data_IF_035015557123
#
_entry.id   IF_035015557123
#
_cell.length_a   1.000
_cell.length_b   1.000
_cell.length_c   1.000
_cell.angle_alpha   90.00
_cell.angle_beta   90.00
_cell.angle_gamma   90.00
#
_symmetry.space_group_name_H-M   'P 1'
#
loop_
_entity.id
_entity.type
_entity.pdbx_description
1 polymer ?
#
# COMPACT_ATOMS: atom_id res chain seq x y z
N UNK A 1 -11.66 -32.23 9.37
CA UNK A 1 -12.13 -31.79 10.87
C UNK A 1 -10.52 -31.55 11.46
N UNK A 2 -9.80 -32.90 11.32
CA UNK A 2 -8.48 -33.06 12.20
C UNK A 2 -7.61 -31.52 11.83
N UNK A 3 -7.49 -31.37 10.35
CA UNK A 3 -6.63 -29.96 10.06
C UNK A 3 -7.01 -28.72 10.89
N UNK A 4 -7.48 -28.71 11.63
CA UNK A 4 -7.59 -27.65 12.35
C UNK A 4 -7.29 -27.89 13.57
N UNK A 5 -6.66 -28.83 14.43
CA UNK A 5 -6.08 -29.24 15.48
C UNK A 5 -4.63 -29.18 15.04
N UNK A 6 -3.75 -28.62 13.83
CA UNK A 6 -2.33 -29.03 13.67
C UNK A 6 -1.78 -27.73 13.73
N UNK A 7 -0.63 -27.63 14.40
CA UNK A 7 -0.08 -26.87 14.66
C UNK A 7 1.70 -27.39 14.63
N UNK A 8 2.43 -27.19 13.49
CA UNK A 8 3.71 -27.36 13.23
C UNK A 8 4.61 -26.55 12.54
N UNK A 9 5.86 -26.47 12.42
CA UNK A 9 6.86 -25.55 11.69
C UNK A 9 6.85 -26.49 10.20
N UNK A 10 6.98 -25.51 9.30
CA UNK A 10 7.27 -25.79 7.94
C UNK A 10 8.10 -24.40 7.29
N UNK A 11 9.54 -24.64 7.01
CA UNK A 11 10.66 -24.26 6.39
C UNK A 11 10.53 -22.91 7.56
N UNK A 12 10.95 -22.95 8.98
CA UNK A 12 10.43 -21.63 9.88
C UNK A 12 9.15 -20.86 9.85
N UNK A 13 8.38 -21.28 9.01
CA UNK A 13 7.16 -20.82 9.09
C UNK A 13 5.98 -22.22 10.29
N UNK A 14 5.58 -21.09 11.11
CA UNK A 14 4.34 -22.13 11.82
C UNK A 14 3.08 -21.88 10.56
N UNK A 15 2.68 -23.22 10.63
CA UNK A 15 1.47 -23.69 9.96
C UNK A 15 0.52 -23.67 11.45
N UNK A 16 -0.73 -23.04 10.73
CA UNK A 16 -2.04 -23.06 12.15
C UNK A 16 -3.14 -23.09 11.19
N UNK A 17 -4.32 -23.02 11.27
CA UNK A 17 -5.78 -23.19 10.47
C UNK A 17 -6.46 -22.52 11.48
N UNK A 18 -7.55 -21.31 10.85
CA UNK A 18 -8.79 -21.06 11.22
C UNK A 18 -9.51 -21.81 11.49
N UNK A 19 -10.57 -21.83 12.37
CA UNK A 19 -11.93 -22.52 12.35
C UNK A 19 -13.05 -22.31 10.90
N UNK A 20 -12.15 -21.87 9.88
CA UNK A 20 -12.94 -22.18 8.27
C UNK A 20 -11.87 -23.74 8.20
N UNK A 21 -10.84 -23.43 8.37
CA UNK A 21 -9.66 -24.58 7.59
C UNK A 21 -8.61 -23.50 6.88
N UNK A 22 -8.67 -22.52 6.83
CA UNK A 22 -7.69 -21.29 6.46
C UNK A 22 -6.07 -21.28 7.10
N UNK A 23 -5.25 -21.66 6.08
CA UNK A 23 -3.71 -20.85 6.83
C UNK A 23 -3.79 -19.85 7.29
N UNK A 24 -3.06 -19.63 8.68
CA UNK A 24 -3.41 -18.43 9.03
C UNK A 24 -1.86 -17.81 9.07
N UNK A 25 -1.30 -18.36 7.57
CA UNK A 25 0.27 -17.72 7.42
C UNK A 25 -0.22 -15.85 6.88
N UNK A 26 1.15 -15.29 6.62
CA UNK A 26 1.26 -14.19 6.19
C UNK A 26 1.62 -14.64 4.45
N UNK A 27 2.17 -13.22 4.01
CA UNK A 27 2.15 -13.27 2.70
C UNK A 27 3.54 -12.61 2.55
N UNK A 28 4.22 -13.11 1.82
CA UNK A 28 5.60 -12.15 0.71
C UNK A 28 5.11 -11.21 -0.15
N UNK A 29 5.67 -9.89 0.06
CA UNK A 29 5.49 -8.58 -0.85
C UNK A 29 6.38 -9.00 -1.91
N UNK A 30 6.20 -8.66 -3.36
CA UNK A 30 7.34 -9.04 -4.29
C UNK A 30 7.33 -7.62 -5.09
N UNK A 31 8.64 -7.29 -5.52
CA UNK A 31 8.86 -6.53 -6.67
C UNK A 31 9.49 -7.28 -7.74
N UNK A 32 8.59 -6.55 -9.07
CA UNK A 32 8.81 -7.43 -10.26
C UNK A 32 10.36 -6.53 -10.41
N UNK A 33 11.61 -7.46 -11.47
CA UNK A 33 12.81 -6.60 -11.36
C UNK A 33 12.85 -7.09 -12.77
N UNK A 34 12.79 -5.98 -13.98
CA UNK A 34 13.41 -6.16 -15.47
C UNK A 34 14.49 -5.66 -15.51
N UNK A 35 15.18 -5.44 -14.64
CA UNK A 35 16.40 -4.87 -15.17
C UNK A 35 17.64 -6.26 -15.73
N UNK A 36 17.43 -6.83 -16.05
CA UNK A 36 17.75 -8.11 -16.90
C UNK A 36 17.65 -8.77 -18.05
N UNK A 37 18.16 -9.56 -18.68
CA UNK A 37 17.32 -10.24 -20.31
C UNK A 37 16.33 -11.45 -19.61
N UNK A 38 16.12 -11.94 -18.71
CA UNK A 38 15.11 -12.62 -17.89
C UNK A 38 14.30 -11.54 -16.64
N UNK A 39 12.95 -11.59 -16.75
CA UNK A 39 12.21 -11.21 -15.58
C UNK A 39 12.55 -11.77 -14.62
N UNK A 40 12.47 -11.08 -13.72
CA UNK A 40 12.75 -12.14 -12.08
C UNK A 40 12.35 -10.93 -10.81
N UNK A 41 12.04 -11.32 -9.64
CA UNK A 41 10.96 -10.85 -8.61
C UNK A 41 12.26 -11.12 -7.56
N UNK A 42 11.77 -9.89 -6.59
CA UNK A 42 12.51 -9.67 -5.26
C UNK A 42 11.73 -9.55 -4.16
N UNK A 43 11.71 -10.33 -3.02
CA UNK A 43 10.81 -10.28 -1.83
C UNK A 43 11.41 -9.01 -1.19
N UNK A 44 10.63 -7.62 -0.89
CA UNK A 44 10.45 -6.75 -0.82
C UNK A 44 9.71 -6.45 0.37
N UNK A 45 9.13 -7.19 1.54
CA UNK A 45 8.74 -6.97 2.29
C UNK A 45 7.56 -8.11 2.84
N UNK A 46 6.36 -7.75 3.56
CA UNK A 46 5.35 -9.31 4.18
C UNK A 46 4.73 -8.96 4.59
N UNK A 47 3.57 -9.32 4.49
CA UNK A 47 1.99 -9.10 5.54
C UNK A 47 1.75 -10.01 6.31
N UNK A 48 1.66 -9.83 7.49
CA UNK A 48 0.68 -11.02 8.49
C UNK A 48 -0.53 -11.01 8.44
N UNK A 49 -1.30 -12.30 8.96
CA UNK A 49 -2.66 -11.97 9.35
C UNK A 49 -2.80 -11.54 10.69
N UNK A 50 -4.12 -11.40 10.74
CA UNK A 50 -4.23 -10.66 11.85
C UNK A 50 -3.68 -10.63 13.28
N UNK A 51 -3.20 -9.94 13.99
CA UNK A 51 -3.11 -7.89 13.50
C UNK A 51 -3.15 -8.08 12.07
N UNK A 52 -2.92 -7.32 10.98
CA UNK A 52 -2.39 -7.10 9.66
C UNK A 52 -1.49 -6.19 9.99
N UNK A 53 -0.43 -6.66 9.99
CA UNK A 53 1.09 -5.60 9.96
C UNK A 53 1.50 -5.83 8.31
N UNK A 54 2.12 -4.59 7.94
CA UNK A 54 2.23 -4.74 6.50
C UNK A 54 3.96 -3.91 6.47
N UNK A 55 4.65 -4.36 6.11
CA UNK A 55 6.24 -4.38 6.50
C UNK A 55 7.03 -3.93 4.57
N UNK A 56 7.44 -3.15 4.30
CA UNK A 56 7.81 -3.02 2.68
C UNK A 56 9.02 -2.06 2.90
N UNK A 57 9.84 -2.85 2.67
CA UNK A 57 11.58 -2.05 2.57
C UNK A 57 11.12 -1.43 0.89
N UNK A 58 11.31 0.10 1.02
CA UNK A 58 10.81 1.10 0.02
C UNK A 58 12.27 1.19 -0.65
N UNK A 59 13.97 0.83 0.06
CA UNK A 59 14.69 0.82 -1.20
C UNK A 59 15.07 -0.20 -1.56
N UNK A 60 14.15 -0.97 -1.29
CA UNK A 60 14.27 -2.34 -2.40
C UNK A 60 13.31 -2.28 -3.70
N UNK A 61 12.99 -1.38 -3.69
CA UNK A 61 11.95 -0.84 -4.75
C UNK A 61 12.70 -0.32 -6.00
N UNK A 62 12.31 -0.67 -7.51
CA UNK A 62 13.02 -0.16 -8.44
C UNK A 62 11.46 0.53 -9.08
N UNK A 63 11.47 2.10 -8.81
CA UNK A 63 10.64 2.63 -9.72
C UNK A 63 10.29 2.98 -10.95
N UNK A 64 10.40 2.94 -12.10
CA UNK A 64 10.19 3.36 -13.43
C UNK A 64 9.82 4.67 -13.63
N UNK A 65 9.99 5.56 -12.40
CA UNK A 65 9.38 7.20 -12.92
C UNK A 65 10.94 7.67 -12.88
N UNK A 66 11.33 9.17 -13.22
CA UNK A 66 12.11 9.78 -13.17
C UNK A 66 13.00 9.58 -11.72
N UNK A 67 14.50 9.67 -11.57
CA UNK A 67 15.29 9.92 -10.54
C UNK A 67 14.97 8.53 -9.52
N UNK A 68 14.12 6.92 -10.25
CA UNK A 68 13.79 6.27 -9.28
C UNK A 68 12.63 6.84 -8.11
N UNK A 69 12.02 7.96 -8.32
CA UNK A 69 10.52 8.51 -7.27
C UNK A 69 9.60 7.40 -7.77
N UNK A 70 9.39 7.31 -5.92
CA UNK A 70 7.44 6.81 -5.76
C UNK A 70 6.56 8.10 -6.97
N UNK A 71 5.93 6.80 -7.90
CA UNK A 71 5.11 7.95 -8.74
C UNK A 71 3.87 8.07 -7.76
N UNK A 72 3.63 9.57 -7.96
CA UNK A 72 2.28 10.14 -7.70
C UNK A 72 0.98 9.46 -8.38
N UNK A 73 0.13 8.95 -7.39
CA UNK A 73 -1.01 8.53 -7.84
C UNK A 73 -2.33 9.27 -7.64
N UNK A 74 -2.38 10.14 -7.62
CA UNK A 74 -3.37 10.61 -7.16
C UNK A 74 -4.54 11.53 -8.39
N UNK A 75 -6.20 11.51 -7.73
CA UNK A 75 -6.59 12.07 -8.37
C UNK A 75 -6.80 13.79 -8.76
N UNK A 76 -6.52 13.82 -7.52
CA UNK A 76 -6.35 15.66 -7.41
C UNK A 76 -5.19 16.00 -6.82
N UNK A 77 -4.11 16.94 -7.23
CA UNK A 77 -2.98 17.18 -6.60
C UNK A 77 -3.44 18.27 -5.24
N UNK A 78 -2.58 18.17 -3.92
CA UNK A 78 -2.97 19.19 -2.97
C UNK A 78 -3.18 20.38 -3.11
N UNK A 79 -4.38 20.92 -2.60
CA UNK A 79 -4.42 22.64 -2.74
C UNK A 79 -3.11 23.16 -2.24
N UNK A 80 -3.15 24.33 -2.75
CA UNK A 80 -2.03 25.03 -1.80
C UNK A 80 -2.96 25.87 -0.81
N UNK A 81 -1.87 26.63 0.25
CA UNK A 81 -2.47 27.69 1.07
C UNK A 81 -3.07 28.71 0.62
N UNK A 82 -4.71 29.02 1.42
CA UNK A 82 -5.65 30.12 0.78
C UNK A 82 -6.44 29.19 0.00
N UNK A 83 -6.67 28.26 -0.28
CA UNK A 83 -7.52 27.20 -1.09
C UNK A 83 -7.93 26.12 -0.70
N UNK A 84 -9.46 25.79 -0.35
CA UNK A 84 -10.01 24.93 -0.13
C UNK A 84 -10.90 23.81 -0.97
N UNK A 85 -10.43 22.37 -0.71
CA UNK A 85 -10.93 21.17 -1.82
C UNK A 85 -12.65 21.49 -1.35
N UNK A 86 -12.71 20.95 -2.95
CA UNK A 86 -14.17 21.41 -3.18
C UNK A 86 -14.54 19.78 -3.72
N UNK A 87 -14.84 19.07 -3.40
CA UNK A 87 -15.33 17.75 -3.89
C UNK A 87 -16.28 17.57 -5.66
N UNK A 88 -15.59 17.20 -6.25
CA UNK A 88 -16.47 17.25 -7.96
C UNK A 88 -16.68 16.24 -7.89
N UNK A 89 -17.89 15.61 -8.80
CA UNK A 89 -18.26 14.20 -9.44
C UNK A 89 -18.83 13.32 -7.75
N UNK A 90 -18.55 12.36 -8.20
CA UNK A 90 -19.10 11.56 -7.45
C UNK A 90 -17.67 10.64 -5.97
N UNK A 91 -16.47 10.91 -6.31
CA UNK A 91 -15.50 10.19 -5.99
C UNK A 91 -15.13 11.15 -4.92
N UNK A 92 -14.56 11.17 -3.71
CA UNK A 92 -14.54 11.98 -2.58
C UNK A 92 -13.12 12.31 -2.62
N UNK A 93 -12.33 11.26 -3.79
CA UNK A 93 -10.90 11.79 -3.72
C UNK A 93 -10.79 12.27 -4.71
N UNK A 94 -11.17 13.08 -5.94
CA UNK A 94 -11.30 13.98 -6.82
C UNK A 94 -12.09 15.13 -6.15
N UNK A 95 -11.37 16.41 -6.55
CA UNK A 95 -12.14 17.57 -5.77
C UNK A 95 -11.18 18.74 -6.79
N UNK A 96 -11.72 19.86 -6.38
CA UNK A 96 -10.95 21.16 -7.44
C UNK A 96 -10.58 22.16 -5.69
N UNK A 97 -10.00 22.85 -6.59
CA UNK A 97 -9.13 24.14 -5.56
C UNK A 97 -9.51 25.03 -5.24
N UNK A 98 -10.73 25.57 -4.62
CA UNK A 98 -11.16 26.68 -5.26
C UNK A 98 -10.44 27.86 -3.75
N UNK A 99 -10.06 29.35 -4.20
CA UNK A 99 -9.55 30.47 -3.08
C UNK A 99 -10.70 30.26 -2.55
N UNK A 100 -9.58 30.44 -0.95
CA UNK A 100 -10.91 30.44 0.10
C UNK A 100 -11.68 32.26 -0.17
N UNK A 101 -12.70 32.33 0.33
CA UNK A 101 -13.51 33.68 0.26
C UNK A 101 -12.54 34.97 0.76
N UNK A 102 -13.01 36.05 0.56
CA UNK A 102 -12.36 36.95 1.04
C UNK A 102 -12.62 36.97 2.53
N UNK A 103 -11.59 37.58 3.14
CA UNK A 103 -11.33 37.64 4.70
C UNK A 103 -11.21 36.37 5.53
N UNK A 104 -10.92 35.30 4.70
CA UNK A 104 -10.82 33.95 5.03
C UNK A 104 -9.50 33.36 4.68
N UNK A 105 -9.02 32.24 5.30
CA UNK A 105 -7.40 31.72 4.65
C UNK A 105 -7.71 30.66 5.50
N UNK A 106 -7.22 29.48 4.84
CA UNK A 106 -6.82 27.90 5.13
C UNK A 106 -5.12 27.36 4.78
N UNK A 107 -4.71 27.36 6.01
CA UNK A 107 -3.31 26.97 6.09
C UNK A 107 -3.08 25.83 5.67
N UNK A 108 -3.82 25.21 6.06
CA UNK A 108 -3.78 22.94 4.76
C UNK A 108 -4.94 23.27 4.96
N UNK A 109 -5.20 22.52 3.74
CA UNK A 109 -6.20 21.98 3.19
C UNK A 109 -6.51 20.61 2.60
#
# INVERSE_FOLDING_TARGET
>A
EQIRKVNFLLHEDTMIFNDNGDPLSGYDIIAWDWSGPKWTFRVIGSSTWPPVQLDINKTKIRWHGEDNQVPESVCSSNCLEGHQRVVVGFYHCCFECVPCEAGTFLNKS
#
